data_IF_859370937387
#
_entry.id   IF_859370937387
#
_cell.length_a   1.000
_cell.length_b   1.000
_cell.length_c   1.000
_cell.angle_alpha   90.00
_cell.angle_beta   90.00
_cell.angle_gamma   90.00
#
_symmetry.space_group_name_H-M   'P 1'
#
loop_
_entity.id
_entity.type
_entity.pdbx_description
1 polymer ?
#
# COMPACT_ATOMS: atom_id res chain seq x y z
N UNK A 1 -14.22 12.02 -1.28
CA UNK A 1 -13.93 12.59 0.25
C UNK A 1 -14.25 11.53 1.70
N UNK A 2 -15.45 11.31 1.41
CA UNK A 2 -15.76 10.26 2.50
C UNK A 2 -14.71 9.35 2.88
N UNK A 3 -14.49 8.23 1.80
CA UNK A 3 -13.47 7.42 1.73
C UNK A 3 -12.04 7.92 2.29
N UNK A 4 -11.45 8.94 2.11
CA UNK A 4 -10.05 9.74 2.82
C UNK A 4 -10.63 9.79 4.28
N UNK A 5 -11.61 10.55 4.78
CA UNK A 5 -11.67 10.83 6.30
C UNK A 5 -11.75 9.43 7.02
N UNK A 6 -12.17 8.34 6.46
CA UNK A 6 -12.58 7.11 7.07
C UNK A 6 -11.03 5.96 7.00
N UNK A 7 -10.23 6.64 5.97
CA UNK A 7 -8.67 6.68 6.03
C UNK A 7 -7.88 7.15 7.24
N UNK A 8 -8.04 8.22 7.50
CA UNK A 8 -7.64 9.08 8.48
C UNK A 8 -7.96 9.14 9.49
N UNK A 9 -9.52 8.63 9.87
CA UNK A 9 -9.84 7.84 11.33
C UNK A 9 -9.41 6.89 11.65
N UNK A 10 -9.24 5.55 10.92
CA UNK A 10 -8.62 4.38 11.30
C UNK A 10 -7.16 4.32 11.12
N UNK A 11 -6.22 5.20 10.96
CA UNK A 11 -4.87 5.86 10.67
C UNK A 11 -4.70 6.25 12.57
N UNK A 12 -5.73 7.40 12.98
CA UNK A 12 -5.30 7.94 13.79
C UNK A 12 -6.18 7.03 14.83
N UNK A 13 -6.99 6.01 14.74
CA UNK A 13 -7.08 5.23 16.06
C UNK A 13 -6.21 4.07 16.37
N UNK A 14 -5.36 3.43 14.99
CA UNK A 14 -4.28 2.50 14.94
C UNK A 14 -2.85 3.64 15.93
N UNK A 15 -2.41 4.67 15.27
CA UNK A 15 -1.72 5.63 16.07
C UNK A 15 -2.02 5.41 17.76
N UNK A 16 -3.25 6.01 18.47
CA UNK A 16 -3.41 5.65 19.30
C UNK A 16 -3.37 4.50 20.54
N UNK A 17 -3.41 3.57 19.56
CA UNK A 17 -3.78 2.14 20.10
C UNK A 17 -2.32 1.64 20.61
N UNK A 18 -1.49 2.12 19.37
CA UNK A 18 0.49 1.70 19.17
C UNK A 18 1.28 2.68 19.85
N UNK A 19 0.86 3.86 19.52
CA UNK A 19 1.94 4.54 19.64
C UNK A 19 2.23 4.83 20.99
N UNK A 20 1.14 4.74 22.27
CA UNK A 20 1.22 4.79 23.54
C UNK A 20 1.95 3.94 24.16
N UNK A 21 1.55 2.63 23.63
CA UNK A 21 2.44 1.24 24.27
C UNK A 21 3.83 1.48 24.52
N UNK A 22 3.94 1.83 22.49
CA UNK A 22 5.41 1.49 22.35
C UNK A 22 6.78 2.67 22.90
N UNK A 23 5.94 4.01 23.07
CA UNK A 23 6.19 5.28 23.96
C UNK A 23 6.93 5.25 25.34
N UNK A 24 5.80 4.33 26.25
CA UNK A 24 5.97 3.89 27.27
C UNK A 24 7.10 3.18 27.75
N UNK A 25 7.25 1.86 26.62
CA UNK A 25 8.20 1.12 26.61
C UNK A 25 9.31 1.75 26.23
N UNK A 26 9.59 2.78 25.62
CA UNK A 26 10.69 3.34 25.46
C UNK A 26 11.25 3.00 24.19
N UNK A 27 10.58 2.14 23.49
CA UNK A 27 10.77 1.46 21.75
C UNK A 27 10.79 2.19 20.72
N UNK A 28 12.38 3.52 21.20
CA UNK A 28 11.92 4.58 19.95
C UNK A 28 12.16 4.19 18.49
N UNK A 29 12.94 2.63 18.62
CA UNK A 29 13.46 2.11 16.81
C UNK A 29 12.23 1.46 16.72
N UNK A 30 11.38 1.10 17.24
CA UNK A 30 9.86 0.14 16.88
C UNK A 30 8.80 1.49 16.81
N UNK A 31 8.77 2.11 17.32
CA UNK A 31 7.69 3.36 17.31
C UNK A 31 8.09 4.20 15.88
N UNK A 32 9.31 4.49 15.44
CA UNK A 32 9.88 5.03 14.04
C UNK A 32 9.28 4.02 12.79
N UNK A 33 10.15 2.90 13.35
CA UNK A 33 9.14 1.89 12.28
C UNK A 33 7.78 2.15 12.04
N UNK A 34 7.06 1.81 13.55
CA UNK A 34 5.66 2.23 13.29
C UNK A 34 4.87 3.29 12.25
N UNK A 35 5.47 4.30 12.79
CA UNK A 35 5.25 5.83 12.17
C UNK A 35 5.22 5.49 10.85
N UNK A 36 6.45 4.99 10.58
CA UNK A 36 6.84 4.97 8.86
C UNK A 36 5.79 4.31 8.05
N UNK A 37 5.68 3.10 8.40
CA UNK A 37 4.93 1.83 7.98
C UNK A 37 2.99 2.51 8.06
N UNK A 38 3.01 3.17 8.97
CA UNK A 38 1.00 3.59 9.01
C UNK A 38 1.67 5.00 8.16
N UNK A 39 2.35 5.63 8.05
CA UNK A 39 2.59 6.74 7.24
C UNK A 39 2.47 6.18 5.76
N UNK A 40 3.44 5.55 5.17
CA UNK A 40 3.49 4.62 3.70
C UNK A 40 2.03 4.40 3.66
N UNK A 41 1.75 3.13 4.28
CA UNK A 41 0.07 2.63 4.06
C UNK A 41 -0.82 3.48 3.75
N UNK A 42 -1.34 4.74 5.01
CA UNK A 42 -1.98 5.56 4.75
C UNK A 42 -2.17 6.43 3.55
N UNK A 43 -1.04 6.90 3.30
CA UNK A 43 -0.65 7.79 1.93
C UNK A 43 -0.58 6.79 0.88
N UNK A 44 -0.14 5.68 0.45
CA UNK A 44 -0.52 4.45 -0.56
C UNK A 44 -2.00 4.50 -0.51
N UNK A 45 -3.24 4.17 0.55
CA UNK A 45 -4.57 4.25 0.42
C UNK A 45 -5.42 5.94 0.36
N UNK A 46 -4.43 6.63 0.59
CA UNK A 46 -4.99 8.01 -0.14
C UNK A 46 -4.98 7.94 -1.75
N UNK A 47 -3.20 7.44 -2.10
CA UNK A 47 -3.09 7.98 -3.24
C UNK A 47 -3.98 7.32 -4.50
N UNK A 48 -4.37 5.66 -3.86
CA UNK A 48 -5.14 4.77 -4.66
C UNK A 48 -6.27 5.38 -4.65
N UNK A 49 -7.11 6.18 -3.58
CA UNK A 49 -8.57 7.22 -3.45
C UNK A 49 -8.45 8.03 -4.32
N UNK A 50 -7.06 8.74 -4.56
CA UNK A 50 -7.56 9.86 -5.38
C UNK A 50 -7.37 9.07 -6.84
N UNK A 51 -7.38 7.87 -7.62
CA UNK A 51 -6.89 7.33 -8.82
C UNK A 51 -5.25 7.80 -9.30
N UNK A 52 -4.35 8.47 -8.02
CA UNK A 52 -2.78 8.31 -8.68
C UNK A 52 -2.38 7.64 -9.26
N UNK A 53 -1.46 7.61 -10.15
CA UNK A 53 -0.83 6.32 -10.59
C UNK A 53 -0.20 6.06 -9.89
N UNK A 54 -0.30 4.46 -8.74
CA UNK A 54 0.26 4.18 -7.73
C UNK A 54 1.08 2.81 -8.90
N UNK A 55 2.19 2.29 -9.13
CA UNK A 55 2.50 1.13 -9.79
C UNK A 55 2.24 0.06 -8.97
N UNK A 56 1.44 -0.99 -9.97
CA UNK A 56 0.57 -1.81 -9.60
C UNK A 56 1.52 -2.82 -9.32
N UNK A 57 1.33 -4.15 -8.75
CA UNK A 57 2.39 -5.12 -8.88
C UNK A 57 1.53 -6.04 -10.06
N UNK A 58 0.15 -5.92 -10.46
CA UNK A 58 -0.23 -6.55 -11.31
C UNK A 58 0.47 -6.44 -12.73
N UNK A 59 1.12 -4.68 -12.89
CA UNK A 59 1.31 -4.00 -14.08
C UNK A 59 2.61 -4.82 -14.49
N UNK A 60 3.72 -4.99 -12.94
CA UNK A 60 4.68 -5.97 -13.25
C UNK A 60 4.74 -7.40 -13.67
N UNK A 61 3.46 -8.38 -12.95
CA UNK A 61 3.42 -9.87 -13.33
C UNK A 61 3.10 -9.51 -14.94
N UNK A 62 2.13 -8.33 -15.42
CA UNK A 62 1.30 -8.44 -16.38
C UNK A 62 2.65 -8.31 -17.44
N UNK A 63 3.61 -7.51 -17.13
CA UNK A 63 4.85 -7.07 -17.89
C UNK A 63 5.81 -8.46 -17.91
N UNK A 64 5.97 -9.31 -17.10
CA UNK A 64 6.67 -10.42 -16.92
C UNK A 64 5.77 -11.66 -17.66
N UNK A 65 4.64 -11.72 -17.82
CA UNK A 65 4.28 -13.00 -18.12
C UNK A 65 3.44 -12.52 -19.75
N UNK A 66 3.37 -11.13 -20.56
CA UNK A 66 2.83 -10.19 -21.86
C UNK A 66 3.89 -11.67 -22.73
N UNK A 67 4.99 -11.53 -22.57
CA UNK A 67 5.87 -12.51 -24.09
C UNK A 67 5.32 -13.73 -24.22
N UNK A 68 4.69 -14.70 -22.86
CA UNK A 68 4.51 -15.65 -22.75
C UNK A 68 3.10 -16.15 -23.52
N UNK A 69 2.10 -14.76 -23.13
CA UNK A 69 0.90 -15.23 -23.66
C UNK A 69 0.78 -14.47 -25.45
N UNK A 70 1.98 -13.80 -26.03
CA UNK A 70 2.03 -13.00 -26.74
C UNK A 70 2.49 -14.76 -27.62
N UNK A 71 2.84 -15.68 -27.31
CA UNK A 71 3.73 -16.60 -28.04
C UNK A 71 2.28 -17.54 -27.83
N UNK A 72 1.59 -17.65 -27.03
CA UNK A 72 0.41 -18.48 -26.97
C UNK A 72 -0.23 -18.07 -27.84
N UNK A 73 -0.95 -16.94 -28.17
CA UNK A 73 -1.60 -15.91 -28.88
C UNK A 73 -0.91 -16.32 -30.69
N UNK A 74 0.62 -16.16 -30.85
CA UNK A 74 0.42 -16.61 -32.02
C UNK A 74 0.26 -18.09 -32.39
N UNK A 75 0.93 -18.89 -31.41
CA UNK A 75 0.54 -20.22 -31.73
C UNK A 75 -0.67 -20.56 -32.01
N UNK A 76 -1.69 -20.17 -31.50
CA UNK A 76 -3.31 -20.31 -31.73
C UNK A 76 -3.97 -20.05 -32.75
N UNK A 77 -3.30 -18.98 -33.67
CA UNK A 77 -3.89 -18.02 -34.49
C UNK A 77 -3.43 -19.00 -36.16
N UNK A 78 -2.38 -20.12 -35.85
CA UNK A 78 -2.18 -20.88 -37.02
C UNK A 78 -3.10 -22.30 -36.92
#
# INVERSE_FOLDING_TARGET
MWVIFGIVVTAAGFALIEMRPLAKAGKIKELWLFALLLLAGTGLCIAVSLDAPVPNPLDLIYALFRPSSRMLELLLKE
#
